data_IF_597519285689
#
_entry.id   IF_597519285689
#
_cell.length_a   1.000
_cell.length_b   1.000
_cell.length_c   1.000
_cell.angle_alpha   90.00
_cell.angle_beta   90.00
_cell.angle_gamma   90.00
#
_symmetry.space_group_name_H-M   'P 1'
#
loop_
_entity.id
_entity.type
_entity.pdbx_description
1 polymer ?
#
# COMPACT_ATOMS: atom_id res chain seq x y z
N UNK A 1 -5.65 6.24 18.11
CA UNK A 1 -4.57 5.92 16.84
C UNK A 1 -3.80 4.32 16.88
N UNK A 2 -4.54 3.58 17.84
CA UNK A 2 -4.58 1.87 17.66
C UNK A 2 -5.53 1.25 16.37
N UNK A 3 -6.44 1.79 16.33
CA UNK A 3 -7.53 0.99 15.44
C UNK A 3 -6.92 1.04 14.08
N UNK A 4 -6.46 2.08 13.73
CA UNK A 4 -6.14 2.39 12.49
C UNK A 4 -4.95 1.31 11.57
N UNK A 5 -3.99 0.64 12.43
CA UNK A 5 -3.13 -0.17 12.23
C UNK A 5 -3.77 -1.93 12.00
N UNK A 6 -5.10 -2.27 13.19
CA UNK A 6 -5.77 -3.15 13.24
C UNK A 6 -6.92 -3.43 12.31
N UNK A 7 -7.40 -2.26 12.14
CA UNK A 7 -8.97 -2.36 11.09
C UNK A 7 -8.77 -1.63 9.99
N UNK A 8 -9.15 -2.22 8.99
CA UNK A 8 -8.88 -2.12 7.48
C UNK A 8 -7.25 -2.80 7.32
N UNK A 9 -6.91 -4.00 7.38
CA UNK A 9 -6.08 -4.75 6.68
C UNK A 9 -6.37 -5.75 5.82
N UNK A 10 -6.35 -4.87 4.35
CA UNK A 10 -7.26 -4.60 3.06
C UNK A 10 -6.08 -5.88 2.35
N UNK A 11 -6.99 -6.79 1.84
CA UNK A 11 -6.18 -7.70 1.52
C UNK A 11 -4.74 -7.23 0.45
N UNK A 12 -5.35 -6.02 -0.43
CA UNK A 12 -4.43 -5.13 -1.40
C UNK A 12 -3.08 -5.19 -0.70
N UNK A 13 -3.04 -4.68 0.50
CA UNK A 13 -1.86 -4.54 1.45
C UNK A 13 -0.84 -5.96 1.41
N UNK A 14 -1.50 -7.18 1.52
CA UNK A 14 -1.04 -7.93 1.05
C UNK A 14 -0.54 -8.38 -0.09
N UNK A 15 -1.16 -7.95 -1.11
CA UNK A 15 -0.91 -8.43 -2.54
C UNK A 15 0.13 -7.48 -2.75
N UNK A 16 0.55 -6.00 -2.41
CA UNK A 16 1.08 -5.59 -2.89
C UNK A 16 2.96 -6.10 -1.91
N UNK A 17 2.64 -6.42 -0.37
CA UNK A 17 3.75 -7.14 0.03
C UNK A 17 4.33 -8.26 -0.88
N UNK A 18 3.18 -9.15 -1.29
CA UNK A 18 3.67 -10.12 -2.14
C UNK A 18 4.16 -10.15 -3.05
N UNK A 19 3.73 -8.87 -4.09
CA UNK A 19 4.64 -8.51 -5.52
C UNK A 19 5.87 -7.86 -5.06
N UNK A 20 6.19 -6.96 -3.74
CA UNK A 20 7.72 -6.66 -3.62
C UNK A 20 8.51 -7.45 -3.24
N UNK A 21 7.80 -8.59 -2.71
CA UNK A 21 9.13 -9.64 -2.32
C UNK A 21 9.37 -10.70 -3.73
N UNK A 22 8.50 -10.52 -4.37
CA UNK A 22 8.20 -11.58 -5.99
C UNK A 22 9.53 -10.83 -6.26
N UNK A 23 9.66 -9.40 -6.63
CA UNK A 23 10.25 -8.55 -7.71
C UNK A 23 11.59 -8.64 -6.87
N UNK A 24 11.95 -8.54 -5.26
CA UNK A 24 13.30 -8.93 -5.06
C UNK A 24 13.77 -10.57 -5.50
N UNK A 25 13.01 -11.20 -5.09
CA UNK A 25 13.17 -12.51 -5.72
C UNK A 25 13.87 -12.47 -7.13
N UNK A 26 13.49 -12.04 -7.95
CA UNK A 26 13.45 -11.56 -9.30
C UNK A 26 14.72 -11.01 -9.97
N UNK A 27 15.15 -10.30 -8.30
CA UNK A 27 16.51 -9.15 -8.64
C UNK A 27 17.36 -10.26 -8.31
N UNK A 28 17.26 -11.05 -6.83
CA UNK A 28 18.43 -11.95 -7.04
C UNK A 28 18.87 -13.22 -8.40
N UNK A 29 17.94 -13.44 -8.65
CA UNK A 29 18.00 -14.56 -10.14
C UNK A 29 18.55 -13.72 -11.22
N UNK A 30 17.79 -12.96 -11.50
CA UNK A 30 18.36 -11.98 -12.74
C UNK A 30 19.56 -10.92 -12.64
N UNK A 31 19.85 -10.37 -11.21
CA UNK A 31 20.89 -9.51 -11.40
C UNK A 31 20.31 -8.18 -10.94
N UNK A 32 19.72 -7.95 -11.86
CA UNK A 32 19.20 -6.55 -12.30
C UNK A 32 18.48 -5.50 -11.34
N UNK A 33 19.20 -4.50 -11.50
CA UNK A 33 19.23 -3.76 -10.69
C UNK A 33 17.88 -2.97 -10.31
N UNK A 34 16.92 -2.86 -11.81
CA UNK A 34 16.06 -2.38 -12.03
C UNK A 34 14.74 -3.03 -10.77
N UNK A 35 15.12 -3.95 -10.47
CA UNK A 35 13.87 -5.01 -9.94
C UNK A 35 14.09 -4.44 -8.42
N UNK A 36 15.03 -4.19 -7.81
CA UNK A 36 15.31 -3.37 -6.50
C UNK A 36 14.97 -2.80 -6.37
N UNK A 37 14.89 -1.58 -7.61
CA UNK A 37 14.27 -0.28 -7.20
C UNK A 37 12.56 -0.48 -7.47
N UNK A 38 12.06 -0.69 -7.98
CA UNK A 38 10.92 -0.89 -7.94
C UNK A 38 10.38 -1.89 -6.98
N UNK A 39 10.81 -3.32 -6.31
CA UNK A 39 11.06 -3.96 -4.94
C UNK A 39 10.62 -2.86 -4.24
N UNK A 40 11.59 -1.86 -3.85
CA UNK A 40 11.53 -0.99 -2.83
C UNK A 40 10.63 0.63 -2.69
N UNK A 41 9.99 0.60 -3.88
CA UNK A 41 9.02 1.45 -4.54
C UNK A 41 7.76 0.52 -3.82
N UNK A 42 7.58 -0.38 -4.46
CA UNK A 42 6.25 -1.20 -3.50
C UNK A 42 6.38 -1.48 -2.28
N UNK A 43 7.48 -1.78 -1.85
CA UNK A 43 7.50 -2.44 -0.02
C UNK A 43 7.30 -0.98 0.68
N UNK A 44 7.83 0.32 -0.07
CA UNK A 44 7.64 1.84 0.68
C UNK A 44 6.06 2.00 1.10
N UNK A 45 5.43 1.34 -0.13
CA UNK A 45 4.05 1.91 -0.26
C UNK A 45 3.37 0.96 0.63
N UNK A 46 3.81 -0.57 0.99
CA UNK A 46 3.32 -0.93 1.89
C UNK A 46 3.50 -0.63 3.73
N UNK A 47 4.85 -0.18 4.19
CA UNK A 47 4.48 0.49 5.06
C UNK A 47 3.83 2.02 5.25
N UNK A 48 4.05 2.78 4.72
CA UNK A 48 3.48 3.48 4.16
C UNK A 48 1.84 4.33 4.02
N UNK A 49 1.50 2.99 3.80
CA UNK A 49 0.53 3.03 3.21
C UNK A 49 -0.01 4.38 1.65
N UNK A 50 1.42 4.42 1.65
CA UNK A 50 1.57 5.44 0.20
C UNK A 50 0.43 5.10 -1.06
N UNK A 51 -0.83 5.70 -0.79
CA UNK A 51 -1.97 5.11 -1.94
C UNK A 51 -3.16 5.84 -1.43
N UNK A 52 -3.79 6.12 -2.79
CA UNK A 52 -5.55 7.00 -1.89
C UNK A 52 -5.81 5.25 -1.81
N UNK A 53 -6.60 4.73 -0.63
CA UNK A 53 -6.97 3.86 -0.27
C UNK A 53 -8.40 3.50 -0.88
N UNK A 54 -9.34 2.47 -0.22
CA UNK A 54 -11.01 2.66 -0.63
C UNK A 54 -11.84 3.61 -0.31
N UNK A 55 -10.48 4.39 0.49
CA UNK A 55 -11.70 5.87 1.05
C UNK A 55 -10.88 7.13 0.72
N UNK A 56 -9.86 6.87 -0.41
CA UNK A 56 -9.21 7.90 -1.12
C UNK A 56 -9.70 9.35 -1.24
N UNK A 57 -9.34 10.14 -0.45
CA UNK A 57 -9.76 11.74 -0.56
C UNK A 57 -11.10 11.91 -0.56
N UNK A 58 -12.07 11.54 0.14
CA UNK A 58 -13.32 11.11 -0.06
C UNK A 58 -14.02 12.44 0.63
N UNK A 59 -14.37 13.68 0.14
CA UNK A 59 -15.18 14.57 0.00
C UNK A 59 -15.98 14.52 1.18
N UNK A 60 -15.59 14.73 2.97
CA UNK A 60 -16.59 14.02 3.95
C UNK A 60 -18.18 15.16 3.20
N UNK A 61 -18.61 13.76 2.79
CA UNK A 61 -20.43 14.27 3.13
C UNK A 61 -20.73 14.58 4.27
N UNK A 62 -20.45 15.98 4.71
CA UNK A 62 -21.00 16.50 5.74
C UNK A 62 -22.47 17.00 5.42
N UNK A 63 -23.45 15.96 5.48
CA UNK A 63 -24.40 16.39 5.66
C UNK A 63 -25.26 17.21 6.60
N UNK A 64 -25.33 18.93 6.14
CA UNK A 64 -25.50 20.07 7.16
C UNK A 64 -27.14 19.43 7.51
N UNK A 65 -27.66 18.84 8.38
CA UNK A 65 -28.52 18.66 8.80
C UNK A 65 -29.49 20.11 9.62
N UNK A 66 -30.08 20.83 8.97
CA UNK A 66 -30.79 21.85 8.85
C UNK A 66 -31.75 21.68 9.64
N UNK A 67 -31.90 22.47 10.73
CA UNK A 67 -32.98 21.67 11.70
C UNK A 67 -34.13 22.89 11.64
#
# INVERSE_FOLDING_TARGET
>A
MKALLFTNWHIMRWARLAFAIFLFAQAYILKEWIFIGFGLFFFIQVIFNFGCGANGCGVPNNKYNKR
#
